data_IF_019370994210
#
_entry.id   IF_019370994210
#
_cell.length_a   1.000
_cell.length_b   1.000
_cell.length_c   1.000
_cell.angle_alpha   90.00
_cell.angle_beta   90.00
_cell.angle_gamma   90.00
#
_symmetry.space_group_name_H-M   'P 1'
#
loop_
_entity.id
_entity.type
_entity.pdbx_description
1 polymer ?
#
# COMPACT_ATOMS: atom_id res chain seq x y z
N UNK A 1 -9.85 -17.33 31.36
CA UNK A 1 -9.67 -18.61 30.32
C UNK A 1 -9.58 -18.33 29.18
N UNK A 2 -9.15 -18.07 28.22
CA UNK A 2 -8.27 -18.87 27.80
C UNK A 2 -6.82 -18.13 27.00
N UNK A 3 -5.46 -18.55 27.82
CA UNK A 3 -4.32 -18.25 27.53
C UNK A 3 -4.37 -19.02 26.12
N UNK A 4 -3.78 -18.54 25.14
CA UNK A 4 -2.85 -19.11 24.15
C UNK A 4 -1.28 -18.54 24.29
N UNK A 5 -1.03 -19.73 25.29
CA UNK A 5 1.00 -19.63 25.75
C UNK A 5 1.27 -20.70 24.82
N UNK A 6 2.16 -20.90 24.58
CA UNK A 6 2.85 -22.10 24.24
C UNK A 6 2.21 -23.02 23.01
N UNK A 7 2.69 -22.72 21.65
CA UNK A 7 3.37 -23.18 20.36
C UNK A 7 3.59 -22.14 19.19
N UNK A 8 4.35 -21.85 19.70
CA UNK A 8 5.44 -21.63 18.05
C UNK A 8 7.10 -21.79 19.19
N UNK A 9 7.68 -22.61 19.39
CA UNK A 9 9.63 -22.95 19.40
C UNK A 9 9.80 -23.93 18.39
N UNK A 10 10.38 -23.71 17.57
CA UNK A 10 11.03 -24.99 16.38
C UNK A 10 10.75 -25.03 15.09
N UNK A 11 10.41 -23.99 14.84
CA UNK A 11 11.18 -23.57 13.28
C UNK A 11 11.02 -22.26 12.82
N UNK A 12 12.04 -21.88 11.97
CA UNK A 12 12.18 -20.24 11.65
C UNK A 12 11.08 -19.31 11.44
N UNK A 13 11.09 -18.37 12.12
CA UNK A 13 10.32 -17.29 11.52
C UNK A 13 9.22 -17.17 10.39
N UNK A 14 7.55 -18.01 10.61
CA UNK A 14 6.82 -17.28 9.64
C UNK A 14 5.69 -17.31 10.64
N UNK A 15 5.21 -16.09 11.02
CA UNK A 15 4.35 -15.70 12.16
C UNK A 15 3.54 -15.89 10.74
N UNK A 16 1.96 -16.59 11.70
CA UNK A 16 0.86 -16.72 10.86
C UNK A 16 0.33 -15.54 10.04
N UNK A 17 0.61 -15.14 9.08
CA UNK A 17 0.01 -14.23 8.44
C UNK A 17 -1.54 -14.58 8.82
N UNK A 18 -2.26 -14.14 9.34
CA UNK A 18 -4.04 -13.85 9.96
C UNK A 18 -4.56 -13.07 8.83
N UNK A 19 -5.32 -13.51 7.46
CA UNK A 19 -6.05 -12.58 6.59
C UNK A 19 -7.55 -12.70 6.79
N UNK A 20 -7.89 -11.61 7.76
CA UNK A 20 -8.94 -11.30 8.71
C UNK A 20 -10.25 -11.45 7.38
N UNK A 21 -9.79 -11.77 5.69
CA UNK A 21 -10.86 -11.59 5.15
C UNK A 21 -11.84 -9.98 4.42
N UNK A 22 -11.06 -9.13 5.54
CA UNK A 22 -11.29 -7.83 4.99
C UNK A 22 -10.25 -7.89 3.89
N UNK A 23 -10.63 -6.80 3.01
CA UNK A 23 -10.54 -6.44 1.62
C UNK A 23 -10.99 -4.87 1.72
N UNK A 24 -10.30 -4.08 1.14
CA UNK A 24 -10.98 -2.89 0.49
C UNK A 24 -9.60 -2.20 -0.46
N UNK A 25 -10.50 -1.49 -1.47
CA UNK A 25 -9.89 -1.20 -2.47
C UNK A 25 -9.87 0.29 -2.19
N UNK A 26 -8.47 0.90 -3.03
CA UNK A 26 -8.30 2.45 -2.78
C UNK A 26 -8.53 3.12 -4.30
N UNK A 27 -9.56 3.58 -4.27
CA UNK A 27 -9.91 3.78 -5.82
C UNK A 27 -9.42 5.59 -6.27
N UNK A 28 -9.24 5.68 -7.72
CA UNK A 28 -8.67 7.07 -7.96
C UNK A 28 -7.70 6.97 -9.18
N UNK A 29 -7.22 6.17 -9.48
CA UNK A 29 -5.85 5.71 -10.67
C UNK A 29 -7.23 5.92 -11.63
N UNK A 30 -6.94 6.42 -12.85
CA UNK A 30 -7.07 6.54 -13.94
C UNK A 30 -6.63 5.68 -15.01
N UNK A 31 -5.54 5.28 -14.65
CA UNK A 31 -4.45 4.43 -15.80
C UNK A 31 -4.19 3.10 -14.52
N UNK A 32 -3.73 2.01 -15.56
CA UNK A 32 -2.67 0.55 -14.81
C UNK A 32 -2.18 0.98 -13.68
N UNK A 33 -2.63 0.69 -12.68
CA UNK A 33 -1.52 1.22 -11.52
C UNK A 33 -0.40 0.02 -11.51
N UNK A 34 1.39 0.38 -11.92
CA UNK A 34 2.18 -0.48 -12.13
C UNK A 34 3.29 -0.60 -11.26
N UNK A 35 3.23 0.00 -10.13
CA UNK A 35 4.20 0.25 -8.90
C UNK A 35 3.41 0.79 -7.68
N UNK A 36 3.72 0.02 -6.46
CA UNK A 36 3.44 0.07 -4.92
C UNK A 36 4.35 0.31 -4.16
N UNK A 37 4.55 1.46 -3.13
CA UNK A 37 5.55 1.38 -2.29
C UNK A 37 4.94 1.58 -0.98
N UNK A 38 5.12 0.76 0.03
CA UNK A 38 5.30 1.17 1.63
C UNK A 38 6.34 1.58 1.95
N UNK A 39 6.31 2.89 2.43
CA UNK A 39 7.42 3.36 3.55
C UNK A 39 7.94 2.02 4.28
N UNK A 40 8.82 2.51 4.80
CA UNK A 40 9.92 1.18 5.42
C UNK A 40 9.30 1.71 6.71
N UNK A 41 8.62 3.07 7.16
CA UNK A 41 8.40 2.86 8.99
C UNK A 41 7.09 2.52 8.59
N UNK A 42 6.83 1.12 9.81
CA UNK A 42 5.30 1.01 9.67
C UNK A 42 4.36 1.90 10.62
N UNK A 43 5.19 2.44 11.39
CA UNK A 43 3.87 3.48 11.79
C UNK A 43 3.68 4.89 10.97
N UNK A 44 4.09 4.97 9.62
CA UNK A 44 3.95 5.76 8.96
C UNK A 44 2.38 5.93 8.82
N UNK A 45 1.96 5.12 8.61
CA UNK A 45 0.36 4.70 7.60
C UNK A 45 0.16 5.13 6.24
N UNK A 46 0.86 5.29 5.45
CA UNK A 46 0.81 5.85 4.46
C UNK A 46 1.33 4.50 3.07
N UNK A 47 0.51 4.76 1.76
CA UNK A 47 1.26 3.88 0.80
C UNK A 47 1.04 4.94 0.08
N UNK A 48 1.92 4.45 -1.00
CA UNK A 48 2.06 4.80 -2.60
C UNK A 48 1.89 4.14 -3.43
N UNK A 49 0.72 4.69 -4.45
CA UNK A 49 0.88 3.84 -5.44
C UNK A 49 0.91 4.80 -7.10
N UNK A 50 1.55 3.95 -7.68
CA UNK A 50 1.73 4.99 -9.01
C UNK A 50 1.52 3.85 -10.41
N UNK A 51 0.87 4.81 -11.50
CA UNK A 51 -0.13 4.41 -12.69
C UNK A 51 1.18 4.76 -13.52
N UNK A 52 0.43 5.27 -15.07
CA UNK A 52 1.54 5.87 -16.02
C UNK A 52 1.28 7.42 -15.76
N UNK A 53 -0.30 8.08 -15.83
CA UNK A 53 -0.19 9.18 -15.76
C UNK A 53 -0.37 9.92 -14.47
N UNK A 54 -0.36 8.85 -13.11
CA UNK A 54 -0.73 9.42 -11.62
C UNK A 54 0.15 9.07 -10.34
N UNK A 55 0.50 9.67 -9.83
CA UNK A 55 0.71 9.00 -8.46
C UNK A 55 0.04 9.46 -7.33
N UNK A 56 -0.55 8.65 -6.62
CA UNK A 56 -1.54 8.75 -5.44
C UNK A 56 -0.48 7.99 -4.06
N UNK A 57 -0.80 9.18 -3.37
CA UNK A 57 -0.23 9.13 -2.13
C UNK A 57 -1.68 8.89 -1.08
N UNK A 58 -1.82 8.16 0.00
CA UNK A 58 -2.99 7.57 0.49
C UNK A 58 -2.14 7.54 2.13
N UNK A 59 -3.70 7.66 2.73
CA UNK A 59 -3.35 7.44 4.10
C UNK A 59 -4.49 6.03 4.33
N UNK A 60 -3.44 4.94 4.54
CA UNK A 60 -3.84 3.46 5.27
C UNK A 60 -4.59 3.29 5.94
N UNK A 61 -5.05 4.05 7.01
CA UNK A 61 -5.88 4.26 8.51
C UNK A 61 -7.49 4.59 8.13
N UNK A 62 -7.36 5.43 6.76
CA UNK A 62 -8.70 6.09 6.68
C UNK A 62 -9.05 5.71 5.38
N UNK A 63 -8.32 4.89 4.54
CA UNK A 63 -8.25 4.91 2.84
C UNK A 63 -8.44 5.96 1.83
N UNK A 64 -8.18 7.33 2.63
CA UNK A 64 -7.98 8.41 2.01
C UNK A 64 -7.14 8.85 1.32
N UNK A 65 -7.14 9.79 -0.01
CA UNK A 65 -5.76 10.28 -0.65
C UNK A 65 -5.79 11.69 -0.33
N UNK A 66 -4.03 11.40 0.78
CA UNK A 66 -3.42 12.49 1.07
C UNK A 66 -2.78 13.34 0.01
N UNK A 67 -2.63 12.61 -1.49
CA UNK A 67 -2.24 13.38 -2.30
C UNK A 67 -1.78 12.78 -3.65
N UNK A 68 -2.51 13.38 -4.87
CA UNK A 68 -2.09 13.34 -5.93
C UNK A 68 -1.61 14.06 -6.98
N UNK A 69 -0.25 13.43 -7.53
CA UNK A 69 0.49 13.95 -8.76
C UNK A 69 0.19 13.23 -9.66
N UNK A 70 -0.38 14.63 -10.86
CA UNK A 70 -0.59 13.96 -12.42
C UNK A 70 1.24 14.00 -12.55
N UNK A 71 1.29 12.69 -13.19
CA UNK A 71 2.77 13.38 -14.11
C UNK A 71 2.23 13.72 -15.68
N UNK A 72 2.49 14.75 -15.52
CA UNK A 72 2.41 15.54 -16.95
C UNK A 72 2.52 14.78 -17.98
N UNK A 73 1.58 14.52 -18.68
CA UNK A 73 1.58 13.18 -20.17
C UNK A 73 2.68 14.11 -20.97
N UNK A 74 3.54 13.29 -21.62
CA UNK A 74 4.55 13.48 -22.60
C UNK A 74 5.07 14.51 -23.03
N UNK A 75 5.57 15.37 -21.98
CA UNK A 75 6.21 16.72 -22.65
C UNK A 75 6.96 16.38 -24.09
N UNK A 76 5.86 16.81 -25.07
CA UNK A 76 6.74 17.09 -26.32
C UNK A 76 7.73 18.20 -26.15
N UNK A 77 8.94 17.63 -25.84
CA UNK A 77 10.00 18.74 -25.67
C UNK A 77 9.99 19.08 -27.50
N UNK A 78 9.44 19.73 -28.29
CA UNK A 78 9.65 20.33 -29.12
C UNK A 78 11.23 20.55 -29.59
N UNK A 79 11.78 20.00 -30.56
CA UNK A 79 13.35 20.51 -30.58
C UNK A 79 13.24 22.00 -31.25
#
# INVERSE_FOLDING_TARGET
MILPLLVAALAGIQSPVFFDGRESALEGHTAAVRYLAYPSDPAAGTLVSASDAEVIVWQTSSQNKLKQLELAGPTAFSA
#
